data_IF_671913311038
#
_entry.id   IF_671913311038
#
_cell.length_a   1.000
_cell.length_b   1.000
_cell.length_c   1.000
_cell.angle_alpha   90.00
_cell.angle_beta   90.00
_cell.angle_gamma   90.00
#
_symmetry.space_group_name_H-M   'P 1'
#
loop_
_entity.id
_entity.type
_entity.pdbx_description
1 polymer ?
#
# COMPACT_ATOMS: atom_id res chain seq x y z
N UNK A 1 28.56 6.06 45.64
CA UNK A 1 27.54 7.22 46.66
C UNK A 1 26.51 7.35 45.95
N UNK A 2 25.43 6.86 46.23
CA UNK A 2 24.29 7.61 45.40
C UNK A 2 23.61 9.00 44.90
N UNK A 3 22.75 9.04 44.39
CA UNK A 3 21.94 9.94 43.78
C UNK A 3 21.16 10.73 44.70
N UNK A 4 20.62 11.93 44.49
CA UNK A 4 19.03 12.10 44.04
C UNK A 4 18.71 13.05 43.74
N UNK A 5 16.94 13.38 43.13
CA UNK A 5 16.24 13.58 42.16
C UNK A 5 15.61 14.66 42.28
N UNK A 6 14.92 15.49 41.02
CA UNK A 6 13.69 16.19 40.73
C UNK A 6 13.37 17.38 41.13
N UNK A 7 12.79 18.15 40.22
CA UNK A 7 11.51 19.21 40.84
C UNK A 7 12.13 20.88 40.63
N UNK A 8 11.35 21.28 39.82
CA UNK A 8 9.86 21.54 39.04
C UNK A 8 10.24 22.78 38.26
N UNK A 9 9.51 23.51 37.41
CA UNK A 9 8.28 24.55 37.16
C UNK A 9 7.77 25.08 35.86
N UNK A 10 6.63 25.26 35.91
CA UNK A 10 6.04 25.88 34.86
C UNK A 10 5.77 27.04 34.74
N UNK A 11 5.18 28.13 33.74
CA UNK A 11 3.71 28.22 34.20
C UNK A 11 3.05 28.24 32.78
N UNK A 12 2.02 28.60 32.63
CA UNK A 12 0.70 29.42 32.16
C UNK A 12 0.26 29.15 30.88
N UNK A 13 -1.32 28.73 30.96
CA UNK A 13 -2.15 28.80 29.83
C UNK A 13 -2.69 29.83 29.60
N UNK A 14 -3.52 30.35 28.51
CA UNK A 14 -4.68 31.35 28.13
C UNK A 14 -5.07 30.55 26.74
N UNK A 15 -6.95 30.09 26.84
CA UNK A 15 -7.69 29.82 25.99
C UNK A 15 -8.10 31.04 25.11
N UNK A 16 -8.46 31.07 23.88
CA UNK A 16 -9.98 31.95 23.80
C UNK A 16 -10.40 30.90 21.91
N UNK A 17 -11.36 30.81 22.34
CA UNK A 17 -12.35 30.10 21.02
C UNK A 17 -12.49 30.56 19.55
N UNK A 18 -13.14 29.46 18.79
CA UNK A 18 -14.15 29.62 17.50
C UNK A 18 -13.27 29.54 15.66
N UNK A 19 -14.05 29.06 15.45
CA UNK A 19 -14.75 28.32 14.37
C UNK A 19 -14.71 29.22 13.19
N UNK A 20 -14.16 28.64 12.09
CA UNK A 20 -14.88 28.73 10.92
C UNK A 20 -14.36 27.73 9.84
N UNK A 21 -15.51 26.74 9.91
CA UNK A 21 -15.95 26.26 8.61
C UNK A 21 -15.52 26.39 7.19
N UNK A 22 -14.91 25.14 6.48
CA UNK A 22 -14.92 25.50 5.05
C UNK A 22 -15.46 23.71 4.65
N UNK A 23 -16.21 23.39 4.50
CA UNK A 23 -16.75 21.91 4.23
C UNK A 23 -16.69 21.82 2.06
N UNK A 24 -16.79 20.58 2.34
CA UNK A 24 -16.44 19.91 1.02
C UNK A 24 -15.49 18.96 0.36
N UNK A 25 -15.74 17.63 -0.17
CA UNK A 25 -16.96 16.94 0.07
C UNK A 25 -16.62 15.52 0.11
N UNK A 26 -17.45 14.66 0.61
CA UNK A 26 -18.05 13.35 0.90
C UNK A 26 -17.79 12.44 -0.82
N UNK A 27 -16.67 11.68 -0.59
CA UNK A 27 -16.89 10.86 -1.92
C UNK A 27 -17.32 9.71 -1.62
N UNK A 28 -18.62 9.47 -1.90
CA UNK A 28 -19.33 8.66 -2.06
C UNK A 28 -18.55 7.26 -3.00
N UNK A 29 -18.71 6.30 -2.51
CA UNK A 29 -18.53 4.87 -3.68
C UNK A 29 -19.10 4.49 -4.22
N UNK A 30 -19.63 5.08 -5.92
CA UNK A 30 -20.38 4.84 -6.74
C UNK A 30 -20.00 3.28 -7.29
N UNK A 31 -20.59 2.60 -7.23
CA UNK A 31 -20.52 1.00 -7.86
C UNK A 31 -22.37 1.00 -8.45
N UNK A 32 -22.46 1.53 -9.79
CA UNK A 32 -23.04 0.88 -10.63
C UNK A 32 -23.18 -0.16 -11.33
N UNK A 33 -23.48 -1.55 -11.23
CA UNK A 33 -23.77 -2.02 -12.28
C UNK A 33 -25.14 -1.83 -12.79
N UNK A 34 -24.95 -1.82 -14.15
CA UNK A 34 -26.36 -1.71 -15.42
C UNK A 34 -26.03 -2.88 -16.21
N UNK A 35 -26.59 -3.93 -16.50
CA UNK A 35 -26.59 -4.69 -17.17
C UNK A 35 -27.58 -4.51 -18.34
N UNK A 36 -26.68 -3.50 -18.61
CA UNK A 36 -27.12 -3.18 -20.93
C UNK A 36 -27.22 -1.97 -21.29
N UNK A 37 -25.69 -2.03 -22.30
CA UNK A 37 -25.38 -1.18 -23.21
C UNK A 37 -24.23 -1.60 -23.96
N UNK A 38 -24.60 -2.00 -25.41
CA UNK A 38 -23.37 -2.36 -26.14
C UNK A 38 -22.61 -0.62 -26.45
N UNK A 39 -21.19 0.00 -25.78
CA UNK A 39 -20.93 1.00 -26.26
C UNK A 39 -19.43 0.02 -26.34
N UNK A 40 -18.51 1.21 -27.13
CA UNK A 40 -17.35 0.38 -27.69
C UNK A 40 -16.38 0.33 -26.15
N UNK A 41 -15.81 -0.55 -26.48
CA UNK A 41 -14.41 -1.33 -25.43
C UNK A 41 -13.62 -0.11 -25.15
N UNK A 42 -13.66 0.86 -24.72
CA UNK A 42 -12.71 1.54 -23.89
C UNK A 42 -12.52 1.34 -22.03
N UNK A 43 -11.56 0.26 -22.44
CA UNK A 43 -11.52 -0.77 -21.07
C UNK A 43 -10.98 0.57 -19.93
N UNK A 44 -12.01 1.07 -19.35
CA UNK A 44 -11.39 1.61 -18.02
C UNK A 44 -10.88 0.37 -16.84
N UNK A 45 -9.93 1.74 -17.30
CA UNK A 45 -8.89 1.31 -15.96
C UNK A 45 -9.07 1.39 -14.49
N UNK A 46 -8.96 0.49 -14.03
CA UNK A 46 -9.56 0.24 -12.45
C UNK A 46 -8.54 0.65 -11.33
N UNK A 47 -8.44 1.49 -10.77
CA UNK A 47 -7.70 2.15 -9.76
C UNK A 47 -8.21 2.20 -8.46
N UNK A 48 -7.34 1.86 -7.38
CA UNK A 48 -7.62 1.98 -5.99
C UNK A 48 -6.06 3.08 -5.49
N UNK A 49 -6.33 3.89 -5.39
CA UNK A 49 -5.25 5.01 -5.53
C UNK A 49 -4.89 4.24 -3.73
N UNK A 50 -3.77 4.34 -3.26
CA UNK A 50 -3.23 4.35 -1.92
C UNK A 50 -3.58 5.72 -1.06
N UNK A 51 -4.03 5.79 0.12
CA UNK A 51 -4.10 6.66 0.86
C UNK A 51 -2.85 7.29 1.44
N UNK A 52 -2.67 8.39 2.08
CA UNK A 52 -1.56 8.59 2.59
C UNK A 52 -1.16 7.70 3.80
N UNK A 53 -2.34 7.68 4.82
CA UNK A 53 -2.38 6.98 5.69
C UNK A 53 -2.18 4.95 5.62
N UNK A 54 -2.90 4.57 4.41
CA UNK A 54 -2.45 3.60 3.78
C UNK A 54 -0.71 2.99 3.90
N UNK A 55 -0.10 4.50 3.01
CA UNK A 55 1.54 4.29 2.84
C UNK A 55 2.04 4.35 4.25
N UNK A 56 1.61 4.99 5.30
CA UNK A 56 2.16 5.45 6.34
C UNK A 56 2.22 3.95 7.42
N UNK A 57 1.28 3.48 7.32
CA UNK A 57 0.64 1.86 7.79
C UNK A 57 1.65 0.43 7.12
N UNK A 58 1.57 0.58 5.89
CA UNK A 58 2.74 0.10 5.54
C UNK A 58 3.84 0.22 5.98
N UNK A 59 4.46 1.68 5.98
CA UNK A 59 5.74 1.91 6.29
C UNK A 59 6.30 1.38 7.59
N UNK A 60 5.35 1.58 8.45
CA UNK A 60 5.65 1.26 9.88
C UNK A 60 5.51 -0.19 10.22
N UNK A 61 4.64 -1.37 9.55
CA UNK A 61 4.47 -2.62 9.18
C UNK A 61 6.29 -2.99 8.51
N UNK A 62 7.16 -2.34 7.77
CA UNK A 62 8.42 -2.81 7.25
C UNK A 62 9.22 -2.57 8.40
N UNK A 63 9.12 -1.17 9.05
CA UNK A 63 9.95 -1.00 9.90
C UNK A 63 10.15 -1.85 11.26
N UNK A 64 9.28 -2.93 11.49
CA UNK A 64 9.20 -3.44 12.64
C UNK A 64 10.58 -4.49 12.25
N UNK A 65 11.26 -4.49 13.15
CA UNK A 65 12.78 -5.29 12.92
C UNK A 65 12.54 -6.83 13.80
N UNK A 66 11.47 -6.94 14.34
CA UNK A 66 11.19 -7.93 15.00
C UNK A 66 10.68 -9.29 13.70
N UNK A 67 10.32 -8.86 12.67
CA UNK A 67 9.84 -9.62 11.57
C UNK A 67 10.90 -9.76 10.52
N UNK A 68 11.12 -10.82 10.24
CA UNK A 68 12.37 -11.26 9.07
C UNK A 68 12.08 -10.40 8.32
N UNK A 69 12.80 -9.95 6.68
CA UNK A 69 12.41 -9.28 5.46
C UNK A 69 12.08 -10.74 4.73
N UNK A 70 11.46 -10.39 3.84
CA UNK A 70 10.76 -11.37 2.25
C UNK A 70 12.05 -12.24 1.81
N UNK A 71 13.17 -11.02 1.59
CA UNK A 71 14.73 -11.76 0.82
C UNK A 71 15.21 -13.18 1.57
N UNK A 72 14.47 -13.45 2.95
CA UNK A 72 14.96 -14.65 3.76
C UNK A 72 13.81 -15.76 3.06
N UNK A 73 12.82 -15.43 2.68
CA UNK A 73 12.10 -16.38 2.42
C UNK A 73 12.18 -16.89 0.79
N UNK A 74 13.01 -16.31 0.12
CA UNK A 74 12.93 -16.22 -1.47
C UNK A 74 14.02 -17.18 -1.94
N UNK A 75 13.76 -17.81 -3.13
CA UNK A 75 14.61 -19.53 -3.26
C UNK A 75 15.42 -18.53 -4.48
N UNK A 76 16.79 -18.69 -4.17
CA UNK A 76 17.61 -18.63 -4.80
C UNK A 76 17.85 -19.02 -5.86
N UNK A 77 18.13 -18.58 -7.28
CA UNK A 77 18.86 -19.76 -8.83
C UNK A 77 17.24 -20.48 -9.38
N UNK A 78 15.91 -19.57 -9.05
CA UNK A 78 14.99 -20.06 -9.97
C UNK A 78 14.56 -19.34 -11.27
N UNK A 79 14.18 -19.45 -11.92
CA UNK A 79 14.00 -19.35 -13.53
C UNK A 79 12.72 -18.23 -12.57
N UNK A 80 13.18 -17.41 -13.06
CA UNK A 80 12.16 -15.79 -12.67
C UNK A 80 11.07 -16.01 -13.92
N UNK A 81 11.59 -16.48 -15.33
CA UNK A 81 10.40 -15.52 -16.65
C UNK A 81 9.29 -16.58 -16.36
N UNK A 82 9.17 -17.38 -15.56
CA UNK A 82 8.28 -18.36 -15.03
C UNK A 82 6.78 -17.48 -14.71
N UNK A 83 7.28 -16.36 -13.46
CA UNK A 83 6.43 -16.40 -12.31
C UNK A 83 6.04 -14.81 -13.00
N UNK A 84 6.68 -14.17 -13.87
CA UNK A 84 6.49 -12.66 -14.39
C UNK A 84 5.03 -12.58 -14.86
N UNK A 85 4.56 -11.79 -14.07
CA UNK A 85 3.03 -10.70 -14.70
C UNK A 85 3.36 -10.54 -16.12
N UNK A 86 2.11 -11.60 -16.48
CA UNK A 86 1.61 -10.51 -18.06
C UNK A 86 1.82 -8.93 -18.47
N UNK A 87 2.36 -8.66 -19.12
CA UNK A 87 2.33 -7.09 -19.26
C UNK A 87 1.24 -6.60 -19.94
N UNK A 88 -0.09 -7.47 -20.29
CA UNK A 88 -1.19 -7.04 -20.24
C UNK A 88 -2.12 -7.20 -18.76
N UNK A 89 -1.60 -7.84 -17.61
CA UNK A 89 -1.84 -7.81 -16.53
C UNK A 89 -1.72 -6.26 -16.00
N UNK A 90 0.06 -6.42 -16.00
CA UNK A 90 0.39 -5.14 -15.28
C UNK A 90 -0.25 -3.79 -16.17
N UNK A 91 -0.21 -3.45 -17.27
CA UNK A 91 -1.07 -2.29 -17.82
C UNK A 91 -2.54 -2.19 -17.23
N UNK A 92 -3.14 -3.13 -17.25
CA UNK A 92 -4.51 -2.40 -16.48
C UNK A 92 -4.25 -2.54 -15.12
N UNK A 93 -4.05 -3.16 -14.12
CA UNK A 93 -3.93 -3.34 -13.18
C UNK A 93 -2.99 -2.98 -11.60
N UNK A 94 -2.04 -2.67 -12.30
CA UNK A 94 -0.99 -1.95 -11.61
C UNK A 94 -1.33 -1.16 -10.26
N UNK A 95 -1.94 -0.35 -10.32
CA UNK A 95 -2.69 0.51 -9.46
C UNK A 95 -3.85 -0.43 -8.62
N UNK A 96 -3.83 -1.55 -8.88
CA UNK A 96 -4.39 -3.10 -7.61
C UNK A 96 -3.65 -3.64 -6.94
N UNK A 97 -1.95 -3.69 -7.87
CA UNK A 97 -1.49 -4.56 -7.29
C UNK A 97 -0.72 -3.89 -5.50
N UNK A 98 -0.65 -4.89 -3.87
CA UNK A 98 0.09 -4.82 -3.51
C UNK A 98 1.47 -5.23 -3.84
N UNK A 99 2.34 -3.89 -4.31
CA UNK A 99 3.94 -4.50 -4.66
C UNK A 99 4.77 -4.50 -3.40
N UNK A 100 5.39 -5.64 -3.31
CA UNK A 100 6.93 -5.40 -2.38
C UNK A 100 8.51 -5.82 -2.60
N UNK A 101 8.87 -5.30 -1.76
CA UNK A 101 10.30 -4.82 -2.29
C UNK A 101 10.98 -6.25 -1.08
N UNK A 102 12.21 -7.31 -1.91
CA UNK A 102 13.06 -8.64 -1.45
C UNK A 102 13.07 -7.61 0.74
N UNK A 103 13.20 -6.55 0.51
CA UNK A 103 13.41 -6.13 1.87
C UNK A 103 11.90 -5.58 2.77
N UNK A 104 11.01 -5.58 2.21
CA UNK A 104 9.69 -5.34 2.86
C UNK A 104 9.94 -6.75 4.11
N UNK A 105 8.93 -6.29 5.20
CA UNK A 105 8.55 -7.18 5.96
C UNK A 105 7.56 -7.82 6.37
N UNK A 106 6.44 -7.23 5.31
CA UNK A 106 4.94 -7.71 5.43
C UNK A 106 4.59 -7.75 3.29
N UNK A 107 3.43 -9.11 3.67
CA UNK A 107 2.94 -9.41 2.72
C UNK A 107 1.33 -9.10 2.73
N UNK A 108 0.37 -9.49 2.11
CA UNK A 108 -0.96 -9.47 1.87
C UNK A 108 -1.30 -10.87 2.16
N UNK A 109 -2.19 -11.78 2.47
CA UNK A 109 -2.62 -12.99 2.61
C UNK A 109 -2.40 -13.54 1.45
N UNK A 110 -2.32 -14.54 0.86
CA UNK A 110 -2.46 -15.70 -0.05
C UNK A 110 -3.10 -16.22 -0.04
N UNK A 111 -4.49 -16.11 -0.84
CA UNK A 111 -5.61 -16.74 -1.61
C UNK A 111 -5.43 -18.04 -2.46
N UNK A 112 -6.47 -19.18 -2.34
CA UNK A 112 -6.18 -19.86 -3.86
C UNK A 112 -6.24 -19.41 -4.74
N UNK A 113 -6.65 -18.13 -5.05
CA UNK A 113 -6.31 -17.32 -6.93
C UNK A 113 -5.59 -16.83 -6.88
N UNK A 114 -4.37 -16.55 -6.01
CA UNK A 114 -3.01 -16.19 -6.12
C UNK A 114 -2.29 -16.64 -7.57
N UNK A 115 -2.08 -16.01 -8.12
CA UNK A 115 -1.58 -16.29 -9.95
C UNK A 115 -2.69 -16.15 -11.03
N UNK A 116 -3.94 -16.24 -10.57
CA UNK A 116 -5.18 -16.08 -11.26
C UNK A 116 -5.86 -15.08 -11.38
N UNK A 117 -5.93 -14.60 -10.21
CA UNK A 117 -7.03 -13.39 -9.81
C UNK A 117 -5.51 -12.30 -9.37
N UNK A 118 -6.03 -11.33 -10.19
CA UNK A 118 -5.17 -9.93 -10.11
C UNK A 118 -5.64 -9.44 -7.98
N UNK A 119 -6.45 -8.72 -7.94
CA UNK A 119 -6.79 -7.91 -6.68
C UNK A 119 -7.35 -8.84 -5.84
N UNK A 120 -6.52 -8.76 -4.36
CA UNK A 120 -6.94 -9.05 -3.13
C UNK A 120 -6.07 -10.08 -2.71
N UNK A 121 -5.49 -11.03 -3.77
CA UNK A 121 -4.89 -12.40 -4.03
C UNK A 121 -3.33 -12.85 -3.29
N UNK A 122 -2.73 -11.58 -2.83
CA UNK A 122 -1.50 -11.85 -2.46
C UNK A 122 -0.89 -10.51 -2.66
N UNK A 123 0.09 -10.10 -2.32
CA UNK A 123 1.41 -9.21 -2.71
C UNK A 123 2.18 -9.72 -4.24
N UNK A 124 2.64 -9.10 -5.02
CA UNK A 124 3.52 -9.18 -5.64
C UNK A 124 5.56 -9.00 -5.60
N UNK A 125 6.29 -9.42 -5.91
CA UNK A 125 7.69 -8.97 -5.69
C UNK A 125 8.08 -7.91 -6.73
N UNK A 126 8.44 -6.99 -6.34
CA UNK A 126 9.39 -6.09 -7.49
C UNK A 126 10.98 -6.66 -7.45
N UNK A 127 11.28 -7.50 -8.45
CA UNK A 127 12.84 -8.18 -8.69
C UNK A 127 13.61 -7.11 -9.17
N UNK A 128 13.21 -5.89 -10.04
CA UNK A 128 14.10 -4.94 -10.40
C UNK A 128 14.67 -4.16 -9.33
N UNK A 129 15.79 -4.05 -8.95
CA UNK A 129 16.63 -3.42 -7.90
C UNK A 129 16.60 -2.22 -8.67
N UNK A 130 16.87 -1.51 -9.57
CA UNK A 130 17.00 -0.14 -9.99
C UNK A 130 15.66 0.54 -10.40
N UNK A 131 14.99 0.15 -9.87
CA UNK A 131 13.13 0.54 -9.98
C UNK A 131 12.83 1.60 -8.70
N UNK A 132 13.27 2.53 -8.61
CA UNK A 132 13.08 3.65 -8.02
C UNK A 132 11.52 4.10 -8.28
N UNK A 133 10.99 3.45 -7.22
CA UNK A 133 9.07 3.22 -7.33
C UNK A 133 8.60 4.91 -8.21
N UNK A 134 8.62 3.67 -9.57
CA UNK A 134 7.97 4.63 -10.50
C UNK A 134 5.76 4.83 -10.52
N UNK A 135 5.75 4.47 -9.21
CA UNK A 135 4.20 4.44 -8.79
C UNK A 135 3.95 5.82 -7.49
N UNK A 136 4.74 6.71 -7.60
CA UNK A 136 4.46 8.32 -7.63
C UNK A 136 3.82 8.58 -8.70
N UNK A 137 2.46 8.55 -9.10
CA UNK A 137 1.57 9.40 -9.95
C UNK A 137 0.75 10.02 -9.24
#
# INVERSE_FOLDING_TARGET
>A
MEFPKMESEHPQQHAIDAVNKIEGKKIEPNICFDSSRQCSRKEAILFKLETAEEIERKHHQDSDLSVQMLKDFLEDDIDMNQYFLPPKSLLRYALLLDIVKPTCRRSMCFTKGYGRYIEGTGSVLQTAEDVQDFLRI
#
